data_IF_147483870573
#
_entry.id   IF_147483870573
#
_cell.length_a   1.000
_cell.length_b   1.000
_cell.length_c   1.000
_cell.angle_alpha   90.00
_cell.angle_beta   90.00
_cell.angle_gamma   90.00
#
_symmetry.space_group_name_H-M   'P 1'
#
loop_
_entity.id
_entity.type
_entity.pdbx_description
1 polymer ?
#
# COMPACT_ATOMS: atom_id res chain seq x y z
N UNK A 1 6.10 -23.00 0.73
CA UNK A 1 6.58 -21.37 0.71
C UNK A 1 5.13 -21.01 1.84
N UNK A 2 5.46 -20.08 3.24
CA UNK A 2 4.11 -20.08 3.70
C UNK A 2 3.91 -18.46 3.28
N UNK A 3 2.39 -18.53 2.97
CA UNK A 3 1.68 -17.17 2.89
C UNK A 3 1.60 -16.11 3.92
N UNK A 4 2.91 -15.27 3.94
CA UNK A 4 2.59 -14.05 4.83
C UNK A 4 1.75 -13.01 4.31
N UNK A 5 0.64 -12.68 5.46
CA UNK A 5 -0.01 -11.47 5.49
C UNK A 5 0.36 -10.54 6.41
N UNK A 6 0.95 -9.13 6.05
CA UNK A 6 0.78 -7.95 6.38
C UNK A 6 -0.13 -7.06 7.25
N UNK A 7 -0.86 -6.50 7.99
CA UNK A 7 -1.39 -5.53 8.57
C UNK A 7 -0.97 -4.58 7.72
N UNK A 8 -2.21 -3.61 7.04
CA UNK A 8 -2.11 -2.41 6.95
C UNK A 8 -2.86 -1.58 7.36
N UNK A 9 -3.27 -1.87 8.51
CA UNK A 9 -4.54 -0.64 9.28
C UNK A 9 -6.01 -1.17 8.72
N UNK A 10 -6.56 -1.00 9.65
CA UNK A 10 -8.47 -1.26 10.20
C UNK A 10 -8.48 -2.22 9.84
N UNK A 11 -8.00 -3.51 10.16
CA UNK A 11 -8.23 -5.35 9.65
C UNK A 11 -7.56 -5.22 8.38
N UNK A 12 -7.09 -4.98 7.27
CA UNK A 12 -6.61 -5.05 6.34
C UNK A 12 -5.71 -5.49 6.45
N UNK A 13 -5.17 -6.83 5.63
CA UNK A 13 -4.22 -7.07 5.15
C UNK A 13 -3.78 -7.53 3.30
N UNK A 14 -2.25 -7.38 3.23
CA UNK A 14 -1.48 -7.46 1.73
C UNK A 14 -0.85 -8.63 1.91
N UNK A 15 -0.75 -9.75 0.94
CA UNK A 15 0.32 -10.69 0.82
C UNK A 15 1.53 -10.04 0.46
N UNK A 16 2.80 -10.10 1.65
CA UNK A 16 3.85 -9.48 1.98
C UNK A 16 4.86 -9.74 0.73
N UNK A 17 5.02 -10.82 -0.10
CA UNK A 17 5.42 -11.50 -0.88
C UNK A 17 4.96 -10.98 -2.37
N UNK A 18 3.78 -9.98 -2.90
CA UNK A 18 3.51 -9.57 -3.92
C UNK A 18 3.92 -8.03 -3.99
N UNK A 19 4.02 -7.72 -2.40
CA UNK A 19 4.47 -5.80 -2.53
C UNK A 19 5.76 -5.69 -3.27
N UNK A 20 5.85 -5.00 -4.14
CA UNK A 20 7.27 -4.15 -5.16
C UNK A 20 8.08 -2.86 -4.52
N UNK A 21 6.94 -2.25 -3.93
CA UNK A 21 7.12 -1.37 -3.11
C UNK A 21 6.29 0.06 -1.74
N UNK A 22 6.96 0.09 -0.92
CA UNK A 22 6.25 0.75 -0.22
C UNK A 22 6.74 2.37 0.17
N UNK A 23 5.80 3.43 -0.27
CA UNK A 23 6.24 4.56 -0.53
C UNK A 23 5.30 5.56 0.40
N UNK A 24 5.47 6.70 0.38
CA UNK A 24 4.91 8.36 0.93
C UNK A 24 3.86 8.43 -0.31
N UNK A 25 2.90 8.98 0.39
CA UNK A 25 1.77 9.25 -0.60
C UNK A 25 2.08 11.03 -0.72
N UNK A 26 2.99 11.84 -0.14
CA UNK A 26 3.31 12.67 -0.33
C UNK A 26 3.67 14.06 -1.63
N UNK A 27 4.69 13.00 -2.61
CA UNK A 27 4.87 13.88 -3.77
C UNK A 27 3.90 13.83 -4.90
N UNK A 28 3.87 15.02 -5.36
CA UNK A 28 3.00 15.12 -6.64
C UNK A 28 3.02 14.13 -7.89
N UNK A 29 3.93 13.41 -7.91
CA UNK A 29 4.49 12.25 -8.77
C UNK A 29 3.56 10.93 -8.25
N UNK A 30 3.73 10.72 -6.82
CA UNK A 30 2.91 9.74 -6.16
C UNK A 30 1.26 9.81 -6.14
N UNK A 31 0.73 10.93 -6.37
CA UNK A 31 -0.17 11.21 -6.35
C UNK A 31 -1.16 11.25 -7.40
N UNK A 32 0.06 11.53 -8.49
CA UNK A 32 -0.43 11.31 -10.04
C UNK A 32 -0.98 9.56 -10.21
N UNK A 33 0.19 8.67 -9.74
CA UNK A 33 0.09 7.31 -9.67
C UNK A 33 -1.27 6.80 -9.21
N UNK A 34 -1.64 7.36 -8.12
CA UNK A 34 -2.96 6.85 -7.25
C UNK A 34 -4.12 7.36 -8.44
N UNK A 35 -3.85 8.30 -8.88
CA UNK A 35 -5.10 9.09 -9.75
C UNK A 35 -5.21 7.85 -11.40
N UNK A 36 -4.11 7.91 -11.48
CA UNK A 36 -4.09 6.60 -12.86
C UNK A 36 -4.48 5.38 -12.28
N UNK A 37 -4.27 4.73 -11.43
CA UNK A 37 -4.79 3.45 -10.67
C UNK A 37 -5.62 3.31 -10.34
N UNK A 38 -6.52 4.97 -10.23
CA UNK A 38 -8.31 5.05 -9.60
C UNK A 38 -8.59 5.04 -11.61
N UNK A 39 -8.27 5.65 -12.43
CA UNK A 39 -8.71 5.39 -13.87
C UNK A 39 -8.80 3.97 -14.30
N UNK A 40 -7.87 3.53 -13.90
CA UNK A 40 -7.25 2.12 -15.00
C UNK A 40 -8.33 1.00 -13.89
N UNK A 41 -9.14 1.38 -12.56
CA UNK A 41 -9.77 0.33 -11.94
C UNK A 41 -8.66 -0.33 -11.25
N UNK A 42 -7.33 -0.13 -10.65
CA UNK A 42 -6.40 -0.75 -10.26
C UNK A 42 -6.15 -0.06 -8.80
N UNK A 43 -6.98 0.75 -8.27
CA UNK A 43 -6.64 1.06 -7.31
C UNK A 43 -7.61 0.27 -5.56
N UNK A 44 -6.69 0.02 -4.76
CA UNK A 44 -7.35 -0.47 -4.23
C UNK A 44 -7.41 0.42 -2.59
N UNK A 45 -8.12 1.20 -2.44
CA UNK A 45 -8.36 1.92 -1.14
C UNK A 45 -8.59 1.15 0.39
N UNK A 46 -7.48 1.46 1.10
CA UNK A 46 -7.59 0.67 2.28
C UNK A 46 -7.08 1.53 3.42
N UNK A 47 -7.65 3.11 3.35
CA UNK A 47 -7.16 4.04 4.26
C UNK A 47 -8.76 4.43 5.03
N UNK A 48 -9.60 4.03 4.86
CA UNK A 48 -11.12 4.02 5.67
C UNK A 48 -11.69 5.57 5.40
N UNK A 49 -11.21 6.48 4.76
CA UNK A 49 -11.50 8.14 4.83
C UNK A 49 -10.17 8.51 5.25
N UNK A 50 -9.49 8.05 5.93
CA UNK A 50 -8.42 8.89 6.70
C UNK A 50 -7.31 9.04 5.54
N UNK A 51 -6.32 10.31 6.17
CA UNK A 51 -5.67 10.73 5.30
C UNK A 51 -4.33 9.68 4.30
N UNK A 52 -3.89 9.47 3.24
CA UNK A 52 -3.53 8.10 2.76
C UNK A 52 -2.09 8.83 3.29
N UNK A 53 -1.28 7.56 3.90
CA UNK A 53 0.13 8.02 4.52
C UNK A 53 1.14 7.43 3.83
N UNK A 54 0.44 6.00 3.15
CA UNK A 54 1.42 5.18 2.41
C UNK A 54 0.74 4.57 0.86
N UNK A 55 1.44 5.09 0.18
CA UNK A 55 1.29 3.92 -1.25
C UNK A 55 2.24 3.00 -1.53
N UNK A 56 1.19 1.28 -1.85
CA UNK A 56 2.09 0.62 -1.67
C UNK A 56 1.42 -0.20 -3.41
N UNK A 57 2.78 -0.65 -3.92
CA UNK A 57 2.80 -0.87 -5.45
C UNK A 57 2.88 -2.89 -5.20
N UNK A 58 1.87 -3.44 -6.13
CA UNK A 58 2.16 -4.87 -5.68
C UNK A 58 2.63 -5.33 -7.23
N UNK A 59 2.87 -5.99 -7.70
CA UNK A 59 3.59 -6.98 -8.50
C UNK A 59 2.67 -7.06 -10.64
N UNK A 60 1.32 -7.50 -9.52
CA UNK A 60 0.58 -7.52 -10.56
C UNK A 60 -0.21 -6.14 -11.41
N UNK A 61 0.60 -4.63 -10.78
CA UNK A 61 0.20 -3.41 -10.72
C UNK A 61 -0.78 -2.35 -9.91
N UNK A 62 -1.29 -3.33 -9.52
CA UNK A 62 -2.11 -2.79 -8.15
C UNK A 62 -1.61 -1.97 -7.24
N UNK A 63 -2.41 -0.59 -7.20
CA UNK A 63 -1.48 0.55 -6.19
C UNK A 63 -3.00 0.01 -4.51
N UNK A 64 -2.48 -0.15 -3.82
CA UNK A 64 -3.07 -0.12 -2.44
C UNK A 64 -2.34 1.40 -1.52
N UNK A 65 -3.88 1.54 -1.02
CA UNK A 65 -3.58 3.11 -0.45
C UNK A 65 -3.51 2.39 0.99
N UNK A 66 -2.67 3.09 2.42
CA UNK A 66 -2.75 2.85 3.52
C UNK A 66 -2.92 4.13 4.40
N UNK A 67 -3.78 4.22 5.45
CA UNK A 67 -3.43 5.22 6.47
C UNK A 67 -1.80 5.23 7.27
N UNK A 68 -1.78 3.84 7.29
CA UNK A 68 -0.27 3.25 8.33
C UNK A 68 0.60 4.05 7.95
N UNK A 69 1.65 4.69 8.55
CA UNK A 69 3.03 4.81 8.21
C UNK A 69 4.04 4.29 7.75
N UNK A 70 4.69 4.90 6.70
CA UNK A 70 5.93 3.81 5.79
C UNK A 70 6.62 3.09 6.83
N UNK A 71 6.82 3.78 7.58
CA UNK A 71 8.26 3.57 8.48
C UNK A 71 7.72 2.13 9.64
N UNK A 72 6.42 2.29 10.15
CA UNK A 72 5.80 1.03 10.40
C UNK A 72 5.71 0.38 9.56
N UNK A 73 5.35 0.20 8.13
CA UNK A 73 4.83 -0.49 7.43
C UNK A 73 6.51 -1.32 7.01
N UNK A 74 7.49 -0.92 6.77
CA UNK A 74 8.91 -1.28 6.48
C UNK A 74 9.19 -2.30 7.89
N UNK A 75 9.18 -1.96 9.36
CA UNK A 75 9.48 -2.35 10.18
C UNK A 75 8.61 -3.91 10.48
N UNK A 76 7.44 -4.09 9.76
CA UNK A 76 6.23 -5.02 10.11
C UNK A 76 6.67 -5.50 8.44
N UNK A 77 7.19 -5.47 7.71
CA UNK A 77 7.95 -6.15 6.46
C UNK A 77 9.07 -6.60 6.69
N UNK A 78 9.64 -6.47 7.61
CA UNK A 78 11.45 -6.68 8.21
C UNK A 78 11.37 -7.95 9.09
N UNK A 79 10.43 -7.85 9.98
CA UNK A 79 9.95 -8.93 10.95
C UNK A 79 9.42 -9.89 10.42
N UNK A 80 8.84 -10.40 9.62
CA UNK A 80 8.25 -11.34 8.71
C UNK A 80 9.29 -11.91 7.31
#
# INVERSE_FOLDING_TARGET
MDFQLINIGFGNVVASQRIRSVISAESAPVKRIIVEARARGGLIDATYGRRTRTVMMCDSGQIVLSSVQVDTLIQRLAMN
#
